data_IF_522333398817
#
_entry.id   IF_522333398817
#
_cell.length_a   1.000
_cell.length_b   1.000
_cell.length_c   1.000
_cell.angle_alpha   90.00
_cell.angle_beta   90.00
_cell.angle_gamma   90.00
#
_symmetry.space_group_name_H-M   'P 1'
#
loop_
_entity.id
_entity.type
_entity.pdbx_description
1 polymer ?
#
# COMPACT_ATOMS: atom_id res chain seq x y z
N UNK A 1 -16.96 28.48 -17.38
CA UNK A 1 -17.70 27.46 -16.66
C UNK A 1 -17.03 26.36 -18.03
N UNK A 2 -16.99 26.46 -19.02
CA UNK A 2 -16.50 25.20 -19.98
C UNK A 2 -15.14 24.93 -19.57
N UNK A 3 -14.02 26.01 -19.49
CA UNK A 3 -12.59 25.19 -19.73
C UNK A 3 -12.76 24.69 -17.91
N UNK A 4 -13.24 24.83 -17.19
CA UNK A 4 -13.02 24.14 -15.95
C UNK A 4 -13.23 22.61 -16.20
N UNK A 5 -14.97 22.65 -16.60
CA UNK A 5 -14.93 21.22 -16.35
C UNK A 5 -14.49 20.32 -17.18
N UNK A 6 -14.37 20.67 -18.47
CA UNK A 6 -12.99 20.19 -19.23
C UNK A 6 -11.66 19.54 -18.69
N UNK A 7 -11.15 20.34 -18.39
CA UNK A 7 -9.65 20.57 -17.52
C UNK A 7 -10.02 19.50 -16.60
N UNK A 8 -10.96 19.82 -15.74
CA UNK A 8 -12.26 18.76 -14.32
C UNK A 8 -11.60 17.30 -15.28
N UNK A 9 -12.55 17.27 -16.02
CA UNK A 9 -13.07 15.99 -17.05
C UNK A 9 -11.72 15.00 -17.61
N UNK A 10 -10.39 15.62 -17.76
CA UNK A 10 -9.23 15.52 -18.39
C UNK A 10 -8.37 15.27 -17.63
N UNK A 11 -8.27 15.88 -15.98
CA UNK A 11 -7.15 15.89 -15.26
C UNK A 11 -6.30 14.44 -14.92
N UNK A 12 -6.88 13.45 -15.43
CA UNK A 12 -6.07 11.89 -15.53
C UNK A 12 -5.46 11.67 -16.71
N UNK A 13 -5.77 12.49 -17.60
CA UNK A 13 -4.86 12.19 -18.78
C UNK A 13 -4.13 12.99 -18.48
N UNK A 14 -3.27 13.85 -17.74
CA UNK A 14 -2.22 14.81 -17.73
C UNK A 14 -1.39 14.51 -16.54
N UNK A 15 -1.71 13.13 -15.60
CA UNK A 15 -1.04 12.90 -14.90
C UNK A 15 -0.10 11.39 -15.18
N UNK A 16 0.89 11.94 -15.31
CA UNK A 16 2.07 10.57 -15.14
C UNK A 16 2.52 9.99 -13.66
N UNK A 17 2.39 8.44 -14.02
CA UNK A 17 2.23 7.65 -12.42
C UNK A 17 3.22 7.91 -12.23
N UNK A 18 4.73 8.19 -13.00
CA UNK A 18 6.08 7.88 -12.62
C UNK A 18 6.64 9.47 -12.21
N UNK A 19 7.02 9.50 -10.85
CA UNK A 19 7.20 10.70 -10.13
C UNK A 19 8.87 11.16 -10.63
N UNK A 20 9.57 10.05 -10.80
CA UNK A 20 11.14 9.88 -11.14
C UNK A 20 11.54 8.59 -11.86
N UNK A 21 12.21 9.00 -13.24
CA UNK A 21 12.86 7.58 -13.94
C UNK A 21 14.54 7.98 -13.84
N UNK A 22 15.34 7.28 -13.11
CA UNK A 22 16.48 7.28 -13.14
C UNK A 22 17.06 5.97 -14.31
N UNK A 23 17.49 5.64 -15.42
CA UNK A 23 17.63 4.65 -16.35
C UNK A 23 16.02 3.64 -16.13
N UNK A 24 16.61 2.58 -15.85
CA UNK A 24 15.81 1.45 -15.57
C UNK A 24 14.72 1.59 -14.46
N UNK A 25 15.34 2.48 -13.70
CA UNK A 25 14.36 2.57 -11.94
C UNK A 25 12.98 3.49 -12.32
N UNK A 26 11.84 3.26 -12.26
CA UNK A 26 11.25 4.25 -12.29
C UNK A 26 10.75 4.02 -10.78
N UNK A 27 10.54 5.39 -10.66
CA UNK A 27 9.78 5.55 -9.09
C UNK A 27 8.43 5.93 -9.13
N UNK A 28 7.22 5.44 -8.56
CA UNK A 28 5.81 5.66 -9.12
C UNK A 28 5.31 5.83 -7.91
N UNK A 29 4.29 7.23 -7.92
CA UNK A 29 3.66 8.24 -6.88
C UNK A 29 3.19 7.28 -5.78
N UNK A 30 2.47 5.63 -6.44
CA UNK A 30 1.65 4.94 -5.46
C UNK A 30 2.99 4.45 -4.15
N UNK A 31 4.02 4.13 -4.84
CA UNK A 31 5.05 4.04 -3.54
C UNK A 31 5.17 5.21 -2.72
N UNK A 32 5.32 6.36 -3.28
CA UNK A 32 5.58 7.71 -2.06
C UNK A 32 4.37 7.81 -1.48
N UNK A 33 2.94 7.27 -1.95
CA UNK A 33 1.58 7.40 -1.28
C UNK A 33 1.96 6.36 -0.04
N UNK A 34 2.31 5.01 -0.32
CA UNK A 34 2.50 4.63 0.57
C UNK A 34 3.35 4.91 1.98
N UNK A 35 4.55 5.76 1.79
CA UNK A 35 5.44 5.99 2.56
C UNK A 35 4.59 7.02 3.44
N UNK A 36 3.66 8.02 2.53
CA UNK A 36 2.86 8.56 3.39
C UNK A 36 2.05 8.35 4.24
N UNK A 37 1.16 7.55 3.61
CA UNK A 37 -0.16 6.09 4.26
C UNK A 37 0.59 5.86 6.03
N UNK A 38 2.12 5.07 5.60
CA UNK A 38 2.93 4.56 6.94
C UNK A 38 3.40 5.52 8.10
N UNK A 39 3.64 7.33 7.11
CA UNK A 39 4.50 8.14 7.61
C UNK A 39 3.19 8.89 8.99
N UNK A 40 1.96 9.06 8.12
CA UNK A 40 0.73 10.02 8.95
C UNK A 40 0.22 9.06 10.11
N UNK A 41 0.00 7.75 9.43
CA UNK A 41 -0.24 6.41 10.70
C UNK A 41 0.62 6.44 11.51
N UNK A 42 2.01 6.81 11.20
CA UNK A 42 3.09 6.59 12.60
C UNK A 42 2.86 8.09 13.51
N UNK A 43 2.71 9.01 12.54
CA UNK A 43 2.66 10.68 13.40
C UNK A 43 1.54 11.05 13.84
N UNK A 44 0.23 10.34 13.36
CA UNK A 44 -1.05 10.30 14.54
C UNK A 44 -0.90 8.91 15.68
N UNK A 45 -0.98 8.28 15.85
CA UNK A 45 -0.05 6.98 16.32
C UNK A 45 0.47 7.56 17.98
N UNK A 46 2.01 7.99 17.06
CA UNK A 46 2.68 8.95 18.01
C UNK A 46 2.58 9.94 18.98
N UNK A 47 1.04 10.64 18.52
CA UNK A 47 0.56 12.11 18.55
C UNK A 47 -0.14 11.51 19.83
N UNK A 48 -1.22 10.28 19.62
CA UNK A 48 -2.17 9.53 20.71
C UNK A 48 -1.58 9.45 21.80
N UNK A 49 -0.49 8.56 21.67
CA UNK A 49 0.26 7.97 22.52
C UNK A 49 0.62 9.02 23.65
N UNK A 50 1.22 9.83 23.19
CA UNK A 50 1.77 11.03 23.91
C UNK A 50 0.75 12.29 24.89
N UNK A 51 -0.36 11.99 24.39
CA UNK A 51 -1.25 12.82 25.35
C UNK A 51 -2.80 12.03 25.57
N UNK A 52 -2.92 11.38 25.52
CA UNK A 52 -4.11 10.21 25.86
C UNK A 52 -3.78 9.36 26.98
N UNK A 53 -3.29 9.76 27.98
CA UNK A 53 -2.79 8.57 29.67
C UNK A 53 -3.23 7.22 29.77
N UNK A 54 -4.28 6.80 28.70
CA UNK A 54 -5.38 5.78 28.85
C UNK A 54 -4.49 4.35 27.99
N UNK A 55 -3.23 4.70 27.55
CA UNK A 55 -2.54 4.08 26.55
C UNK A 55 -1.21 3.35 27.58
N UNK A 56 -0.69 2.11 27.62
CA UNK A 56 0.05 1.82 28.16
C UNK A 56 1.18 1.31 27.34
N UNK A 57 0.91 0.99 26.06
CA UNK A 57 2.23 0.52 24.82
C UNK A 57 2.67 2.04 24.83
N UNK A 58 3.84 1.57 24.51
CA UNK A 58 4.96 2.50 24.76
C UNK A 58 5.85 2.76 22.97
N UNK A 59 6.57 4.35 22.61
CA UNK A 59 6.67 4.63 21.54
C UNK A 59 7.30 3.40 20.69
N UNK A 60 8.42 2.65 21.41
CA UNK A 60 9.40 1.85 20.59
C UNK A 60 8.42 0.75 20.26
N UNK A 61 7.05 0.17 21.54
CA UNK A 61 6.57 -0.58 20.86
C UNK A 61 5.36 -0.40 19.66
N UNK A 62 5.13 0.35 19.36
CA UNK A 62 4.38 1.33 18.20
C UNK A 62 5.08 1.08 17.39
N UNK A 63 6.18 1.49 17.13
CA UNK A 63 7.47 1.59 15.78
C UNK A 63 7.39 0.23 15.72
N UNK A 64 7.79 -0.58 16.80
CA UNK A 64 8.57 -2.33 16.28
C UNK A 64 6.74 -3.04 15.79
N UNK A 65 5.90 -2.38 16.09
CA UNK A 65 4.89 -3.28 15.70
C UNK A 65 4.38 -2.76 14.19
N UNK A 66 4.68 -1.84 14.32
CA UNK A 66 4.07 -0.93 12.49
C UNK A 66 5.33 -1.92 11.84
N UNK A 67 6.55 -1.81 12.20
CA UNK A 67 7.69 -2.61 11.16
C UNK A 67 7.24 -4.10 10.88
N UNK A 68 6.49 -4.49 12.14
CA UNK A 68 6.05 -5.69 11.92
C UNK A 68 4.78 -6.44 10.76
N UNK A 69 4.15 -5.20 11.58
CA UNK A 69 2.89 -5.25 10.42
C UNK A 69 3.29 -4.84 8.73
N UNK A 70 4.77 -4.14 8.42
CA UNK A 70 4.74 -3.75 7.22
C UNK A 70 5.49 -5.07 6.70
N UNK A 71 6.31 -5.96 7.64
CA UNK A 71 6.79 -6.73 7.19
C UNK A 71 5.89 -8.15 7.07
N UNK A 72 5.51 -8.03 7.66
CA UNK A 72 3.58 -9.14 7.59
C UNK A 72 3.56 -8.51 6.21
N UNK A 73 2.92 -7.39 5.82
CA UNK A 73 2.26 -6.64 4.38
C UNK A 73 3.00 -7.65 3.88
N UNK A 74 4.47 -7.07 3.38
CA UNK A 74 4.97 -7.20 2.17
C UNK A 74 5.61 -9.09 2.52
N UNK A 75 5.59 -9.51 3.10
CA UNK A 75 5.83 -10.89 2.63
C UNK A 75 4.41 -11.89 2.68
N UNK A 76 3.49 -11.29 3.28
CA UNK A 76 2.11 -11.84 3.12
C UNK A 76 1.38 -12.04 1.48
N UNK A 77 1.72 -9.94 1.41
CA UNK A 77 0.78 -10.01 -0.14
C UNK A 77 1.89 -11.39 -1.48
N UNK A 78 3.05 -10.96 -1.06
CA UNK A 78 3.84 -11.68 -1.76
C UNK A 78 3.58 -13.08 -1.94
N UNK A 79 3.71 -14.16 -0.96
CA UNK A 79 3.24 -14.97 -0.91
C UNK A 79 1.80 -15.90 -1.49
N UNK A 80 0.82 -14.76 -0.69
CA UNK A 80 -0.45 -14.54 -1.50
C UNK A 80 -0.76 -14.94 -3.00
N UNK A 81 0.03 -13.85 -3.73
CA UNK A 81 0.23 -13.72 -4.93
C UNK A 81 0.56 -15.13 -5.87
N UNK A 82 2.27 -15.48 -5.37
CA UNK A 82 2.37 -17.00 -5.42
C UNK A 82 1.77 -18.51 -5.59
N UNK A 83 0.86 -18.00 -4.52
CA UNK A 83 -0.10 -19.19 -4.05
C UNK A 83 -1.73 -19.36 -5.15
N UNK A 84 -2.13 -18.21 -4.56
CA UNK A 84 -3.32 -18.13 -5.37
C UNK A 84 -3.06 -17.64 -6.70
N UNK A 85 -1.96 -16.70 -7.83
CA UNK A 85 -2.29 -16.30 -9.23
C UNK A 85 -0.99 -16.85 -9.62
N UNK A 86 -0.30 -17.39 -9.12
CA UNK A 86 1.15 -17.18 -9.73
C UNK A 86 1.91 -18.75 -9.76
N UNK A 87 1.43 -19.87 -8.89
CA UNK A 87 1.87 -20.85 -8.39
C UNK A 87 2.65 -21.56 -9.62
N UNK A 88 1.76 -22.04 -10.80
CA UNK A 88 2.74 -22.40 -11.57
C UNK A 88 3.79 -21.55 -12.14
N UNK A 89 4.21 -20.89 -12.38
CA UNK A 89 5.01 -19.97 -12.90
C UNK A 89 6.33 -20.06 -11.75
N UNK A 90 5.80 -19.49 -10.27
CA UNK A 90 6.90 -19.44 -9.16
C UNK A 90 7.51 -20.99 -8.49
N UNK A 91 6.44 -21.89 -9.63
CA UNK A 91 7.53 -23.30 -9.21
C UNK A 91 8.76 -23.83 -10.21
N UNK A 92 8.92 -22.75 -11.13
CA UNK A 92 9.90 -22.70 -12.53
C UNK A 92 10.67 -21.74 -11.45
N UNK A 93 10.59 -20.74 -11.12
CA UNK A 93 11.20 -19.11 -10.92
C UNK A 93 11.46 -19.15 -9.78
N UNK A 94 11.86 -20.06 -8.79
CA UNK A 94 11.54 -19.85 -7.13
C UNK A 94 12.50 -18.28 -6.72
N UNK A 95 13.55 -17.90 -6.95
CA UNK A 95 14.21 -16.76 -6.71
C UNK A 95 13.51 -15.52 -7.26
N UNK A 96 12.69 -15.60 -7.99
CA UNK A 96 11.72 -14.38 -8.45
C UNK A 96 10.44 -13.94 -7.48
N UNK A 97 10.34 -15.22 -6.37
CA UNK A 97 9.21 -14.78 -5.40
C UNK A 97 9.88 -13.80 -4.36
N UNK A 98 11.51 -13.91 -3.96
CA UNK A 98 12.11 -13.01 -2.89
C UNK A 98 12.60 -11.44 -3.83
N UNK A 99 13.46 -11.55 -5.10
CA UNK A 99 13.75 -10.45 -6.01
C UNK A 99 13.06 -10.21 -6.90
N UNK A 100 12.78 -8.70 -6.09
CA UNK A 100 12.53 -7.57 -7.41
C UNK A 100 13.30 -7.82 -9.31
N UNK A 101 13.51 -9.06 -9.37
CA UNK A 101 14.34 -9.24 -10.56
C UNK A 101 13.40 -10.51 -11.50
N UNK A 102 13.41 -10.26 -12.92
CA UNK A 102 12.94 -11.28 -13.83
C UNK A 102 14.64 -11.71 -14.03
N UNK A 103 14.53 -13.38 -14.12
CA UNK A 103 15.62 -13.83 -14.94
C UNK A 103 15.34 -14.85 -15.90
N UNK A 104 14.06 -14.67 -17.02
CA UNK A 104 13.82 -15.22 -18.08
C UNK A 104 14.47 -13.94 -18.76
N UNK A 105 15.43 -14.85 -19.79
CA UNK A 105 15.78 -14.04 -21.16
C UNK A 105 17.00 -12.76 -20.35
N UNK A 106 17.91 -13.07 -19.44
CA UNK A 106 18.46 -11.83 -18.88
C UNK A 106 17.92 -11.78 -17.44
N UNK A 107 18.75 -11.13 -16.47
CA UNK A 107 18.59 -9.68 -15.64
C UNK A 107 17.50 -8.47 -15.61
N UNK A 108 16.51 -8.77 -15.69
CA UNK A 108 15.51 -7.34 -15.72
C UNK A 108 15.02 -6.99 -14.44
N UNK A 109 15.41 -5.79 -13.88
CA UNK A 109 14.38 -5.23 -12.77
C UNK A 109 12.87 -5.03 -13.07
N UNK A 110 12.25 -5.99 -12.57
CA UNK A 110 10.71 -5.68 -12.50
C UNK A 110 9.90 -4.81 -11.60
N UNK A 111 10.98 -4.65 -10.04
CA UNK A 111 10.57 -4.17 -9.23
C UNK A 111 9.37 -5.34 -8.40
N UNK A 112 8.94 -4.86 -7.36
CA UNK A 112 7.98 -5.26 -6.50
C UNK A 112 6.01 -5.81 -6.90
N UNK A 113 6.70 -6.22 -8.62
CA UNK A 113 5.13 -6.78 -8.79
C UNK A 113 4.69 -8.07 -8.72
N UNK A 114 3.29 -7.77 -8.70
CA UNK A 114 2.39 -9.46 -8.07
C UNK A 114 2.26 -9.11 -6.45
N UNK A 115 1.27 -8.59 -6.56
CA UNK A 115 0.86 -8.39 -4.88
C UNK A 115 -0.48 -8.66 -4.71
N UNK A 116 -0.78 -9.57 -3.58
CA UNK A 116 -1.86 -10.08 -3.26
C UNK A 116 -2.65 -8.87 -1.64
N UNK A 117 -3.83 -8.49 -1.94
CA UNK A 117 -4.52 -7.93 -1.16
C UNK A 117 -4.72 -8.52 0.14
N UNK A 118 -5.54 -10.06 -0.20
CA UNK A 118 -5.77 -11.31 0.53
C UNK A 118 -4.32 -11.38 1.49
N UNK A 119 -3.34 -11.72 0.56
CA UNK A 119 -2.12 -12.35 1.35
C UNK A 119 -1.34 -10.90 2.35
N UNK A 120 -1.66 -9.70 1.84
CA UNK A 120 -1.13 -8.53 2.68
C UNK A 120 -2.05 -8.39 3.97
N UNK A 121 -3.55 -8.73 4.18
CA UNK A 121 -4.23 -8.59 5.17
C UNK A 121 -4.01 -9.71 6.07
N UNK A 122 -3.91 -11.19 5.56
CA UNK A 122 -3.55 -11.97 6.72
C UNK A 122 -1.76 -11.86 7.09
N UNK A 123 -1.08 -11.66 6.39
CA UNK A 123 0.25 -11.07 6.21
C UNK A 123 0.16 -10.32 7.83
N UNK A 124 -0.56 -8.87 7.70
CA UNK A 124 -0.56 -7.87 8.41
C UNK A 124 -1.01 -8.45 9.95
N UNK A 125 -2.20 -9.42 9.89
CA UNK A 125 -3.08 -9.80 11.25
C UNK A 125 -2.24 -11.22 11.94
N UNK A 126 -1.50 -11.66 11.05
CA UNK A 126 -0.65 -12.85 11.72
C UNK A 126 0.82 -11.98 12.07
N UNK A 127 1.27 -10.89 11.46
CA UNK A 127 2.13 -10.39 12.55
C UNK A 127 2.48 -9.90 13.17
N UNK A 128 1.37 -8.77 13.56
CA UNK A 128 0.40 -8.20 14.31
C UNK A 128 -0.11 -9.42 15.94
N UNK A 129 -0.55 -10.40 14.93
CA UNK A 129 -0.62 -10.99 16.50
C UNK A 129 0.50 -11.65 17.16
N UNK A 130 1.23 -12.41 16.27
CA UNK A 130 3.23 -12.92 17.00
C UNK A 130 3.68 -11.46 18.16
N UNK A 131 3.56 -10.04 17.41
CA UNK A 131 3.67 -9.77 18.25
C UNK A 131 3.27 -8.84 19.05
N UNK A 132 2.19 -8.75 19.16
CA UNK A 132 1.42 -8.49 20.11
C UNK A 132 1.17 -9.52 21.61
N UNK A 133 1.43 -11.08 21.14
CA UNK A 133 1.68 -12.05 21.79
C UNK A 133 3.08 -12.10 22.45
N UNK A 134 4.21 -11.85 22.00
CA UNK A 134 5.67 -12.04 22.13
C UNK A 134 5.44 -10.90 23.19
N UNK A 135 5.02 -9.52 23.47
CA UNK A 135 5.42 -8.21 23.74
C UNK A 135 4.05 -8.29 24.99
N UNK A 136 3.20 -9.11 25.23
CA UNK A 136 1.99 -8.61 26.46
C UNK A 136 1.25 -7.50 25.86
N UNK A 137 1.28 -6.88 25.13
CA UNK A 137 0.39 -5.64 24.61
C UNK A 137 -1.18 -5.82 24.22
N UNK A 138 -1.95 -5.33 24.96
CA UNK A 138 -3.36 -6.10 24.68
C UNK A 138 -4.01 -5.71 23.41
N UNK A 139 -4.31 -6.61 22.76
CA UNK A 139 -4.72 -6.48 21.13
C UNK A 139 -6.16 -5.04 21.48
N UNK A 140 -6.99 -5.24 22.15
CA UNK A 140 -8.04 -3.75 21.95
C UNK A 140 -7.23 -2.76 22.23
N UNK A 141 -6.00 -2.75 22.81
CA UNK A 141 -5.59 -1.53 22.94
C UNK A 141 -4.64 -0.60 21.91
N UNK A 142 -4.17 -1.91 21.41
CA UNK A 142 -3.41 -1.44 19.90
C UNK A 142 -4.61 -1.33 19.15
N UNK A 143 -5.80 -2.33 18.81
CA UNK A 143 -7.17 -1.87 17.93
C UNK A 143 -7.31 -0.40 18.20
N UNK A 144 -7.74 0.00 19.42
CA UNK A 144 -8.02 1.23 19.33
C UNK A 144 -7.13 2.39 19.22
N UNK A 145 -5.84 1.83 19.50
CA UNK A 145 -4.66 3.18 19.04
C UNK A 145 -5.15 3.30 17.56
N UNK A 146 -4.97 2.17 17.16
CA UNK A 146 -4.63 2.28 15.22
C UNK A 146 -5.94 2.47 14.25
N UNK A 147 -6.75 1.98 14.83
CA UNK A 147 -7.98 2.39 13.98
C UNK A 147 -8.46 3.46 14.06
N UNK A 148 -8.43 4.65 14.35
CA UNK A 148 -8.23 5.84 13.91
C UNK A 148 -7.89 6.36 12.84
N UNK A 149 -6.23 5.55 12.76
CA UNK A 149 -5.40 5.88 12.06
C UNK A 149 -5.62 5.49 10.31
N UNK A 150 -6.46 4.00 10.49
CA UNK A 150 -6.34 3.36 9.71
C UNK A 150 -6.88 4.35 8.08
N UNK A 151 -8.03 4.99 8.38
CA UNK A 151 -8.86 5.96 7.42
C UNK A 151 -7.26 6.76 6.60
N UNK A 152 -6.54 7.47 7.34
CA UNK A 152 -4.90 7.95 6.71
C UNK A 152 -4.34 7.32 5.60
N UNK A 153 -3.86 5.99 6.16
CA UNK A 153 -3.62 5.07 4.92
C UNK A 153 -4.30 4.87 4.25
N UNK A 154 -5.34 4.31 4.42
CA UNK A 154 -6.73 4.31 3.03
C UNK A 154 -6.54 5.11 2.36
N UNK A 155 -7.05 6.58 2.28
CA UNK A 155 -6.89 7.43 1.94
C UNK A 155 -5.71 7.96 0.77
N UNK A 156 -4.61 7.34 1.70
CA UNK A 156 -3.19 7.87 0.61
C UNK A 156 -3.15 6.37 -1.15
N UNK A 157 -3.70 5.37 -0.16
CA UNK A 157 -3.83 4.35 -0.75
C UNK A 157 -4.50 4.41 -2.32
N UNK A 158 -5.75 5.62 -1.92
CA UNK A 158 -6.74 5.73 -2.87
C UNK A 158 -5.92 6.61 -3.89
N UNK A 159 -5.55 7.77 -3.28
CA UNK A 159 -5.01 8.76 -3.99
C UNK A 159 -4.34 8.49 -4.60
N UNK A 160 -3.40 6.90 -4.57
CA UNK A 160 -2.33 6.45 -4.94
C UNK A 160 -3.07 5.99 -6.71
N UNK A 161 -4.27 5.07 -6.49
CA UNK A 161 -5.14 4.18 -7.56
C UNK A 161 -5.40 5.05 -8.23
N UNK A 162 -6.03 6.63 -8.01
CA UNK A 162 -6.24 7.92 -8.94
C UNK A 162 -5.07 8.31 -9.84
N UNK A 163 -4.33 8.51 -8.66
CA UNK A 163 -2.75 9.31 -9.86
C UNK A 163 -2.54 7.67 -10.41
N UNK A 164 -2.71 6.43 -10.49
CA UNK A 164 -2.06 5.17 -11.64
C UNK A 164 -3.53 5.03 -12.37
N UNK A 165 -4.50 5.87 -12.48
CA UNK A 165 -5.47 5.53 -13.28
C UNK A 165 -6.36 4.56 -13.07
N UNK A 166 -6.25 3.72 -12.20
CA UNK A 166 -7.10 2.64 -11.62
C UNK A 166 -8.07 2.83 -10.77
N UNK A 167 -9.14 1.70 -10.69
CA UNK A 167 -9.90 1.60 -9.83
C UNK A 167 -10.98 2.46 -9.78
N UNK A 168 -11.15 3.17 -11.28
CA UNK A 168 -12.28 4.16 -11.32
C UNK A 168 -13.64 3.81 -11.43
N UNK A 169 -14.50 4.19 -11.33
CA UNK A 169 -16.24 4.42 -11.06
C UNK A 169 -16.74 3.67 -11.99
N UNK A 170 -17.92 3.69 -12.00
CA UNK A 170 -18.90 3.65 -13.56
C UNK A 170 -18.94 4.91 -14.51
N UNK A 171 -19.41 4.60 -15.73
CA UNK A 171 -19.67 5.06 -16.77
C UNK A 171 -20.62 6.28 -15.80
N UNK A 172 -20.01 7.39 -16.53
CA UNK A 172 -21.18 7.94 -16.11
C UNK A 172 -21.12 9.69 -17.50
N UNK A 173 -22.27 10.42 -17.55
CA UNK A 173 -22.34 11.81 -18.18
C UNK A 173 -22.44 12.90 -17.18
N UNK A 174 -22.50 12.52 -16.25
CA UNK A 174 -22.31 14.09 -15.17
C UNK A 174 -21.19 14.72 -15.44
N UNK A 175 -21.34 16.17 -15.19
CA UNK A 175 -19.77 16.81 -15.30
C UNK A 175 -18.69 16.47 -13.98
N UNK A 176 -18.62 15.66 -13.16
CA UNK A 176 -18.21 15.57 -11.62
C UNK A 176 -17.00 14.21 -13.22
N UNK A 177 -17.42 13.71 -13.73
CA UNK A 177 -17.10 12.40 -14.44
C UNK A 177 -16.09 13.04 -14.42
N UNK A 178 -14.69 11.78 -15.02
CA UNK A 178 -13.80 11.92 -15.65
C UNK A 178 -13.14 10.80 -16.70
N UNK A 179 -12.07 11.10 -17.48
CA UNK A 179 -11.90 10.48 -18.58
C UNK A 179 -10.67 9.62 -17.94
N UNK A 180 -10.54 8.42 -18.10
CA UNK A 180 -9.17 7.57 -17.73
C UNK A 180 -9.05 7.00 -18.76
N UNK A 181 -7.80 6.98 -19.49
CA UNK A 181 -7.25 6.87 -20.90
C UNK A 181 -7.30 5.18 -20.84
N UNK A 182 -6.28 4.63 -19.83
CA UNK A 182 -5.91 3.05 -19.81
C UNK A 182 -7.53 2.59 -19.54
N UNK A 183 -8.36 3.23 -19.22
CA UNK A 183 -9.54 1.97 -19.11
C UNK A 183 -10.41 1.49 -20.41
N UNK A 184 -10.26 0.15 -20.10
CA UNK A 184 -10.97 -0.53 -20.99
C UNK A 184 -12.48 -0.40 -21.55
#
# INVERSE_FOLDING_TARGET
>A
MGNFIEWWQHLPQHIDPVLIAIGPLRLHYYGLMYLIAFGTTYWLVSYRIRHEKRFSITQDQVKDLLLAAILGLLIGARLGYVLFYGFSYYLDHPLEIFLPFRFENGITFTGFSGMSYHGGLIGVLTAGAIYLKKTGVSFFEAADLFAPAMPLGYTFGRLGNFINGELYGRVTSHPIGMLFPAAP
#
